data_IF_008366767324
#
_entry.id   IF_008366767324
#
_cell.length_a   1.000
_cell.length_b   1.000
_cell.length_c   1.000
_cell.angle_alpha   90.00
_cell.angle_beta   90.00
_cell.angle_gamma   90.00
#
_symmetry.space_group_name_H-M   'P 1'
#
loop_
_entity.id
_entity.type
_entity.pdbx_description
1 polymer ?
#
# COMPACT_ATOMS: atom_id res chain seq x y z
N UNK A 1 -25.99 -7.65 21.11
CA UNK A 1 -25.64 -8.97 20.55
C UNK A 1 -24.32 -8.75 20.73
N UNK A 2 -23.81 -8.41 22.29
CA UNK A 2 -22.09 -8.59 22.69
C UNK A 2 -21.44 -9.63 23.54
N UNK A 3 -20.87 -10.11 22.18
CA UNK A 3 -20.09 -11.46 22.89
C UNK A 3 -18.27 -11.28 22.54
N UNK A 4 -17.61 -12.06 23.08
CA UNK A 4 -16.34 -12.48 22.40
C UNK A 4 -15.85 -13.74 22.97
N UNK A 5 -14.98 -13.71 21.75
CA UNK A 5 -14.38 -15.22 22.18
C UNK A 5 -12.71 -15.19 22.05
N UNK A 6 -12.33 -16.15 22.92
CA UNK A 6 -10.51 -16.09 22.70
C UNK A 6 -10.14 -17.79 22.11
N UNK A 7 -9.31 -17.68 21.40
CA UNK A 7 -8.70 -19.31 21.44
C UNK A 7 -7.40 -19.41 21.85
N UNK A 8 -7.41 -20.25 22.91
CA UNK A 8 -6.52 -20.97 24.08
C UNK A 8 -6.15 -22.26 23.76
N UNK A 9 -4.85 -22.81 24.55
CA UNK A 9 -4.33 -24.17 24.61
C UNK A 9 -5.71 -25.09 25.16
N UNK A 10 -6.77 -24.67 25.86
CA UNK A 10 -7.77 -25.82 26.06
C UNK A 10 -8.87 -25.71 24.55
N UNK A 11 -8.71 -24.57 23.45
CA UNK A 11 -9.48 -24.40 23.02
C UNK A 11 -10.93 -23.42 22.69
N UNK A 12 -11.49 -23.30 22.36
CA UNK A 12 -13.00 -21.72 22.06
C UNK A 12 -12.79 -21.04 23.42
N UNK A 13 -13.09 -20.15 23.75
CA UNK A 13 -13.93 -19.91 25.57
C UNK A 13 -14.65 -18.70 24.67
N UNK A 14 -15.99 -18.55 25.45
CA UNK A 14 -16.87 -17.49 24.60
C UNK A 14 -17.04 -16.94 25.91
N UNK A 15 -17.71 -15.44 25.75
CA UNK A 15 -18.24 -14.79 27.21
C UNK A 15 -18.80 -13.49 26.73
N UNK A 16 -20.08 -13.29 27.62
CA UNK A 16 -21.10 -12.08 26.70
C UNK A 16 -22.51 -12.14 26.97
N UNK A 17 -23.39 -12.14 26.15
CA UNK A 17 -24.38 -11.85 25.34
C UNK A 17 -24.92 -13.51 24.94
N UNK A 18 -25.50 -14.18 25.57
CA UNK A 18 -25.99 -15.31 25.01
C UNK A 18 -27.65 -15.51 24.73
N UNK A 19 -28.32 -14.79 24.30
CA UNK A 19 -29.72 -15.21 23.76
C UNK A 19 -29.80 -16.25 22.84
N UNK A 20 -29.04 -16.29 22.13
CA UNK A 20 -29.46 -16.93 20.79
C UNK A 20 -28.05 -17.62 20.19
N UNK A 21 -27.21 -18.74 21.62
CA UNK A 21 -26.38 -19.41 21.38
C UNK A 21 -24.74 -18.86 21.10
N UNK A 22 -24.97 -17.74 20.86
CA UNK A 22 -23.96 -17.46 20.58
C UNK A 22 -22.60 -17.35 21.34
N UNK A 23 -22.47 -17.78 22.58
CA UNK A 23 -21.10 -18.45 23.46
C UNK A 23 -21.32 -19.53 23.76
N UNK A 24 -22.44 -20.46 23.21
CA UNK A 24 -22.60 -21.83 23.25
C UNK A 24 -21.60 -22.48 22.39
N UNK A 25 -20.29 -22.67 22.77
CA UNK A 25 -19.33 -23.11 21.60
C UNK A 25 -19.69 -24.71 21.33
N UNK A 26 -19.41 -24.88 19.88
CA UNK A 26 -19.83 -26.37 19.57
C UNK A 26 -18.52 -27.38 19.97
N UNK A 27 -18.53 -28.75 20.07
CA UNK A 27 -17.55 -29.27 19.95
C UNK A 27 -16.42 -29.39 18.79
N UNK A 28 -15.22 -28.52 18.73
CA UNK A 28 -14.43 -28.15 17.71
C UNK A 28 -13.19 -29.22 18.28
N UNK A 29 -12.24 -29.61 16.96
CA UNK A 29 -11.36 -30.37 16.64
C UNK A 29 -9.87 -29.26 16.18
N UNK A 30 -9.20 -29.17 17.58
CA UNK A 30 -7.95 -27.89 17.53
C UNK A 30 -8.34 -26.84 16.30
N UNK A 31 -8.91 -26.21 16.72
CA UNK A 31 -9.33 -24.56 16.03
C UNK A 31 -7.93 -23.78 15.97
N UNK A 32 -8.05 -23.43 15.05
CA UNK A 32 -6.81 -22.25 14.23
C UNK A 32 -7.00 -21.22 14.12
N UNK A 33 -8.92 -20.48 13.87
CA UNK A 33 -8.87 -19.50 13.45
C UNK A 33 -10.53 -19.22 14.36
N UNK A 34 -10.90 -18.18 14.66
CA UNK A 34 -12.19 -17.94 15.48
C UNK A 34 -12.35 -16.50 14.40
N UNK A 35 -14.11 -16.09 14.27
CA UNK A 35 -14.13 -14.53 13.97
C UNK A 35 -15.68 -14.42 14.83
N UNK A 36 -15.83 -13.54 15.15
CA UNK A 36 -17.04 -12.76 16.15
C UNK A 36 -17.69 -11.83 15.44
N UNK A 37 -19.26 -11.72 14.92
CA UNK A 37 -19.53 -10.56 14.95
C UNK A 37 -21.09 -10.61 14.95
N UNK A 38 -22.10 -9.68 15.09
CA UNK A 38 -23.19 -9.71 14.52
C UNK A 38 -24.11 -10.58 15.26
N UNK A 39 -23.81 -11.32 16.49
CA UNK A 39 -24.87 -12.43 16.86
C UNK A 39 -24.15 -13.55 16.69
N UNK A 40 -23.33 -14.12 15.78
CA UNK A 40 -22.78 -15.58 15.44
C UNK A 40 -21.18 -15.26 16.01
N UNK A 41 -20.64 -16.58 15.66
CA UNK A 41 -19.38 -16.75 15.79
C UNK A 41 -19.11 -18.04 15.01
N UNK A 42 -17.79 -18.31 13.94
CA UNK A 42 -17.24 -18.94 13.18
C UNK A 42 -16.23 -19.63 14.00
N UNK A 43 -15.89 -20.29 13.49
CA UNK A 43 -14.39 -21.36 13.79
C UNK A 43 -13.56 -21.69 12.92
N UNK A 44 -12.51 -21.76 12.74
CA UNK A 44 -11.93 -22.86 11.75
C UNK A 44 -11.00 -24.05 12.57
N UNK A 45 -11.74 -25.51 12.07
CA UNK A 45 -10.96 -26.25 13.10
C UNK A 45 -10.50 -27.67 11.95
N UNK A 46 -9.67 -28.34 12.42
CA UNK A 46 -9.32 -29.43 11.39
C UNK A 46 -10.39 -30.09 10.31
N UNK A 47 -11.81 -30.35 10.76
CA UNK A 47 -12.86 -30.45 10.32
C UNK A 47 -13.26 -29.41 9.15
N UNK A 48 -12.52 -28.13 9.11
CA UNK A 48 -13.19 -27.00 8.46
C UNK A 48 -13.70 -25.72 9.24
N UNK A 49 -14.81 -25.53 8.46
CA UNK A 49 -15.71 -23.77 9.20
C UNK A 49 -16.61 -24.09 9.76
N UNK A 50 -17.40 -23.84 10.90
CA UNK A 50 -18.48 -24.32 11.98
C UNK A 50 -19.06 -22.64 12.58
N UNK A 51 -19.79 -22.74 12.20
CA UNK A 51 -20.50 -21.43 12.50
C UNK A 51 -21.63 -22.05 13.73
N UNK A 52 -21.88 -20.76 14.68
CA UNK A 52 -22.97 -20.70 15.75
C UNK A 52 -23.50 -19.81 16.10
N UNK A 53 -24.65 -19.49 16.98
CA UNK A 53 -25.47 -18.45 17.11
C UNK A 53 -26.67 -18.20 16.48
N UNK A 54 -27.05 -16.67 15.74
CA UNK A 54 -28.00 -16.32 15.09
C UNK A 54 -27.23 -16.75 13.43
N UNK A 55 -28.71 -17.22 13.05
CA UNK A 55 -28.58 -17.17 11.72
C UNK A 55 -28.72 -19.13 11.11
N UNK A 56 -29.00 -19.60 12.09
CA UNK A 56 -29.26 -20.98 12.03
C UNK A 56 -30.02 -21.44 11.28
N UNK A 57 -31.12 -20.55 10.42
CA UNK A 57 -32.52 -20.55 9.43
C UNK A 57 -32.10 -19.53 8.44
N UNK A 58 -32.32 -19.59 6.86
CA UNK A 58 -32.30 -18.48 6.19
C UNK A 58 -33.67 -18.24 5.95
N UNK A 59 -34.05 -16.97 6.74
CA UNK A 59 -35.32 -16.38 6.87
C UNK A 59 -35.60 -14.93 6.63
N UNK A 60 -34.31 -14.42 6.32
CA UNK A 60 -34.16 -12.93 6.16
C UNK A 60 -34.63 -12.64 7.00
N UNK A 61 -34.52 -12.47 8.28
CA UNK A 61 -35.14 -11.85 9.57
C UNK A 61 -34.30 -12.15 10.18
N UNK A 62 -33.64 -10.46 10.79
CA UNK A 62 -32.48 -10.73 11.71
C UNK A 62 -33.35 -11.18 13.13
N UNK A 63 -32.20 -11.54 13.74
CA UNK A 63 -30.66 -12.79 13.96
C UNK A 63 -30.71 -13.52 12.75
N UNK A 64 -31.46 -14.40 12.19
CA UNK A 64 -31.73 -15.33 11.38
C UNK A 64 -31.75 -15.54 9.71
N UNK A 65 -30.61 -14.66 9.14
CA UNK A 65 -30.46 -14.57 7.81
C UNK A 65 -29.28 -15.47 7.16
N UNK A 66 -29.26 -16.89 7.88
CA UNK A 66 -28.49 -18.06 7.55
C UNK A 66 -26.64 -17.85 7.71
N UNK A 67 -26.28 -16.93 8.40
CA UNK A 67 -25.05 -16.78 8.13
C UNK A 67 -24.19 -17.81 9.35
N UNK A 68 -24.89 -18.68 9.59
CA UNK A 68 -24.54 -19.82 10.70
C UNK A 68 -24.40 -21.23 9.52
N UNK A 69 -25.25 -21.04 8.53
CA UNK A 69 -25.34 -22.15 7.52
C UNK A 69 -24.43 -22.34 6.86
N UNK A 70 -22.77 -22.82 6.99
CA UNK A 70 -21.60 -22.84 6.65
C UNK A 70 -22.17 -24.14 5.08
N UNK A 71 -21.95 -23.17 3.88
CA UNK A 71 -21.63 -23.75 2.49
C UNK A 71 -20.70 -24.99 2.51
N UNK A 72 -20.52 -25.89 1.86
CA UNK A 72 -19.27 -26.77 1.30
C UNK A 72 -18.44 -26.04 1.01
N UNK A 73 -17.39 -26.17 1.34
CA UNK A 73 -16.49 -25.77 1.60
C UNK A 73 -15.33 -26.94 1.19
N UNK A 74 -14.42 -26.31 0.74
CA UNK A 74 -13.29 -27.45 0.08
C UNK A 74 -11.70 -26.92 0.57
N UNK A 75 -11.07 -27.34 1.87
CA UNK A 75 -9.83 -26.92 2.55
C UNK A 75 -10.19 -25.58 3.27
N UNK A 76 -10.88 -24.72 3.42
CA UNK A 76 -11.03 -23.46 3.83
C UNK A 76 -9.71 -23.00 4.84
N UNK A 77 -9.41 -22.32 4.64
CA UNK A 77 -7.56 -21.84 5.29
C UNK A 77 -8.14 -20.03 6.21
N UNK A 78 -9.17 -19.53 5.39
CA UNK A 78 -9.34 -18.21 6.21
C UNK A 78 -11.40 -18.53 6.14
N UNK A 79 -11.74 -17.71 7.31
CA UNK A 79 -13.01 -17.28 7.68
C UNK A 79 -13.35 -15.87 8.35
N UNK A 80 -14.35 -15.31 8.15
CA UNK A 80 -14.53 -13.58 8.62
C UNK A 80 -15.71 -13.72 8.82
N UNK A 81 -16.67 -12.97 9.88
CA UNK A 81 -17.79 -13.25 10.06
C UNK A 81 -18.45 -11.47 10.67
N UNK A 82 -19.33 -10.82 9.80
CA UNK A 82 -19.77 -9.72 9.41
C UNK A 82 -20.71 -9.82 10.19
N UNK A 83 -21.76 -8.21 10.29
CA UNK A 83 -22.93 -8.46 11.20
C UNK A 83 -24.23 -9.73 10.59
N UNK A 84 -24.28 -9.94 9.40
CA UNK A 84 -25.46 -10.78 9.49
C UNK A 84 -24.94 -11.57 7.98
N UNK A 85 -23.48 -11.96 7.86
CA UNK A 85 -23.08 -12.92 6.51
C UNK A 85 -21.67 -13.18 7.18
N UNK A 86 -21.02 -13.84 6.57
CA UNK A 86 -20.08 -15.06 6.58
C UNK A 86 -19.23 -15.42 5.20
N UNK A 87 -17.81 -15.12 5.75
CA UNK A 87 -16.52 -15.57 4.37
C UNK A 87 -15.94 -15.88 4.66
N UNK A 88 -15.55 -17.35 3.91
CA UNK A 88 -14.39 -18.24 3.74
C UNK A 88 -13.55 -18.56 2.32
N UNK A 89 -12.31 -18.49 2.69
CA UNK A 89 -11.23 -18.68 1.47
C UNK A 89 -10.91 -20.18 1.51
N UNK A 90 -11.30 -20.83 0.63
CA UNK A 90 -10.99 -22.06 0.36
C UNK A 90 -10.05 -22.17 -1.27
N UNK A 91 -10.10 -23.77 -1.24
CA UNK A 91 -9.25 -24.02 -2.67
C UNK A 91 -9.70 -23.86 -3.70
N UNK A 92 -11.50 -23.30 -3.48
CA UNK A 92 -12.36 -23.15 -4.69
C UNK A 92 -12.55 -21.50 -5.12
N UNK A 93 -11.94 -20.69 -4.19
CA UNK A 93 -11.57 -19.08 -3.74
C UNK A 93 -12.72 -18.60 -2.58
N UNK A 94 -13.18 -17.90 -2.57
CA UNK A 94 -13.88 -16.59 -1.77
C UNK A 94 -15.30 -17.00 -1.79
N UNK A 95 -15.95 -17.83 -0.81
CA UNK A 95 -17.40 -18.03 -0.60
C UNK A 95 -17.60 -17.19 0.44
N UNK A 96 -18.90 -16.25 0.32
CA UNK A 96 -19.72 -15.45 1.43
C UNK A 96 -20.97 -16.12 1.78
N UNK A 97 -21.70 -16.10 2.44
CA UNK A 97 -22.98 -16.20 2.69
C UNK A 97 -23.55 -15.37 3.72
N UNK A 98 -25.07 -16.00 3.72
CA UNK A 98 -25.95 -14.97 4.71
C UNK A 98 -26.82 -13.90 4.04
N UNK A 99 -26.85 -12.24 4.61
CA UNK A 99 -27.85 -11.35 4.66
C UNK A 99 -26.82 -10.84 3.29
N UNK A 100 -27.44 -10.49 2.40
CA UNK A 100 -27.68 -9.89 1.14
C UNK A 100 -27.77 -8.46 0.48
N UNK A 101 -28.41 -7.75 1.62
CA UNK A 101 -29.54 -6.36 1.67
C UNK A 101 -28.86 -5.42 1.10
N UNK A 102 -27.31 -5.41 0.84
CA UNK A 102 -26.26 -4.67 0.83
C UNK A 102 -25.38 -5.12 -0.48
N UNK A 103 -25.40 -6.38 -1.07
CA UNK A 103 -24.54 -6.74 -1.91
C UNK A 103 -23.42 -7.30 -0.98
N UNK A 104 -23.36 -7.47 0.31
CA UNK A 104 -21.81 -8.06 0.92
C UNK A 104 -21.21 -9.53 0.94
N UNK A 105 -22.74 -9.90 -0.21
CA UNK A 105 -21.74 -11.37 0.15
C UNK A 105 -22.29 -11.74 -1.67
N UNK A 106 -22.17 -10.41 -2.42
CA UNK A 106 -22.20 -10.84 -4.04
C UNK A 106 -20.83 -10.39 -4.49
N UNK A 107 -19.56 -11.21 -4.35
CA UNK A 107 -18.72 -11.26 -4.59
C UNK A 107 -17.87 -10.74 -5.91
N UNK A 108 -17.37 -9.54 -5.96
CA UNK A 108 -17.13 -8.84 -7.53
C UNK A 108 -15.79 -9.84 -7.92
N UNK A 109 -15.24 -9.97 -8.80
CA UNK A 109 -14.87 -10.80 -9.84
C UNK A 109 -13.25 -10.38 -9.37
N UNK A 110 -12.48 -11.74 -8.51
CA UNK A 110 -11.39 -11.93 -7.60
C UNK A 110 -9.92 -12.52 -8.65
N UNK A 111 -8.87 -11.38 -8.50
CA UNK A 111 -7.36 -12.63 -9.39
C UNK A 111 -6.94 -13.17 -7.76
N UNK A 112 -6.86 -14.66 -7.78
CA UNK A 112 -5.96 -14.64 -6.32
C UNK A 112 -6.82 -14.24 -5.18
N UNK A 113 -7.47 -14.13 -4.85
CA UNK A 113 -7.96 -13.95 -3.03
C UNK A 113 -7.04 -14.95 -2.17
N UNK A 114 -6.48 -14.16 -1.14
CA UNK A 114 -5.27 -14.49 -0.37
C UNK A 114 -6.07 -14.26 1.02
N UNK A 115 -7.07 -13.24 1.23
CA UNK A 115 -7.48 -12.82 2.64
C UNK A 115 -8.78 -11.89 2.18
N UNK A 116 -9.76 -12.15 3.71
CA UNK A 116 -10.88 -11.67 3.49
C UNK A 116 -11.09 -10.98 4.63
N UNK A 117 -11.84 -9.79 5.08
CA UNK A 117 -12.61 -9.27 6.02
C UNK A 117 -13.56 -8.59 6.15
N UNK A 118 -14.94 -9.50 6.73
CA UNK A 118 -16.02 -8.64 6.97
C UNK A 118 -16.37 -7.59 7.55
N UNK A 119 -17.08 -6.72 7.25
CA UNK A 119 -17.50 -5.77 8.34
C UNK A 119 -18.86 -5.93 8.73
N UNK A 120 -19.64 -4.85 9.18
CA UNK A 120 -20.96 -5.46 9.22
C UNK A 120 -21.56 -5.05 8.57
N UNK A 121 -21.73 -4.69 7.03
CA UNK A 121 -22.63 -4.62 5.94
C UNK A 121 -21.80 -4.46 4.74
N UNK A 122 -20.37 -4.94 4.95
CA UNK A 122 -19.48 -4.49 3.51
C UNK A 122 -18.74 -5.90 3.81
N UNK A 123 -17.84 -6.20 3.35
CA UNK A 123 -16.56 -7.41 2.59
C UNK A 123 -15.67 -6.62 1.76
N UNK A 124 -14.16 -6.74 2.81
CA UNK A 124 -13.42 -6.60 1.50
C UNK A 124 -12.21 -7.65 1.50
N UNK A 125 -11.45 -8.06 0.36
CA UNK A 125 -10.62 -9.12 0.66
C UNK A 125 -9.47 -8.28 -0.36
N UNK A 126 -8.15 -9.04 -0.10
CA UNK A 126 -7.18 -8.69 -0.62
C UNK A 126 -6.45 -10.02 -1.85
N UNK A 127 -6.21 -9.46 -2.97
CA UNK A 127 -6.29 -10.34 -3.89
C UNK A 127 -4.77 -9.80 -4.44
N UNK A 128 -4.22 -10.63 -5.69
CA UNK A 128 -3.24 -9.81 -6.67
C UNK A 128 -3.36 -8.17 -7.21
N UNK A 129 -4.57 -7.62 -7.21
CA UNK A 129 -4.85 -6.49 -8.04
C UNK A 129 -4.79 -5.29 -6.84
N UNK A 130 -4.78 -6.07 -5.15
CA UNK A 130 -4.95 -4.90 -3.88
C UNK A 130 -6.01 -5.32 -3.14
N UNK A 131 -6.73 -3.90 -2.66
CA UNK A 131 -7.82 -4.19 -1.54
C UNK A 131 -8.88 -3.90 -2.08
N UNK A 132 -9.95 -4.95 -2.60
CA UNK A 132 -11.57 -5.00 -2.97
C UNK A 132 -12.43 -4.65 -1.88
N UNK A 133 -13.25 -4.15 -1.77
CA UNK A 133 -14.47 -3.92 -1.14
C UNK A 133 -15.72 -3.91 -1.84
N UNK A 134 -16.55 -4.51 -1.11
CA UNK A 134 -17.84 -4.25 -1.36
C UNK A 134 -18.93 -4.08 -0.73
N UNK A 135 -20.32 -4.30 -0.74
CA UNK A 135 -21.25 -4.17 -0.15
C UNK A 135 -21.86 -2.41 0.60
N UNK A 136 -22.40 -2.02 1.27
CA UNK A 136 -22.93 -0.94 1.77
C UNK A 136 -21.90 -0.01 1.56
N UNK A 137 -22.53 1.14 0.79
CA UNK A 137 -21.60 2.24 -0.19
C UNK A 137 -22.00 3.62 1.01
N UNK A 138 -22.72 3.79 1.78
CA UNK A 138 -23.47 4.76 1.62
C UNK A 138 -22.42 5.92 2.82
N UNK A 139 -21.08 5.16 3.51
CA UNK A 139 -20.15 6.09 4.11
C UNK A 139 -19.01 5.96 3.42
N UNK A 140 -18.98 5.91 1.98
CA UNK A 140 -17.55 5.31 1.52
C UNK A 140 -16.89 4.48 2.77
N UNK A 141 -17.44 3.38 3.10
CA UNK A 141 -16.33 1.79 3.37
C UNK A 141 -16.06 0.75 2.43
N UNK A 142 -16.44 1.10 1.26
CA UNK A 142 -16.47 0.26 0.59
C UNK A 142 -14.95 0.91 -0.83
N UNK A 143 -14.86 2.54 -0.07
CA UNK A 143 -13.50 2.79 -1.01
C UNK A 143 -12.43 2.68 -0.68
N UNK A 144 -11.77 1.77 -1.18
CA UNK A 144 -10.12 1.65 -0.43
C UNK A 144 -9.35 3.07 -0.85
N UNK A 145 -8.77 3.84 -0.18
CA UNK A 145 -7.95 4.69 -0.67
C UNK A 145 -6.97 3.87 -1.36
N UNK A 146 -6.08 4.84 -2.52
CA UNK A 146 -4.82 3.95 -2.82
C UNK A 146 -4.08 3.45 -1.75
N UNK A 147 -4.16 1.93 -1.66
CA UNK A 147 -3.03 1.21 -0.68
C UNK A 147 -1.83 1.63 -1.72
N UNK A 148 -0.47 2.18 -1.85
CA UNK A 148 0.48 1.82 -2.55
C UNK A 148 1.24 0.92 -1.69
N UNK A 149 0.84 -0.08 -1.93
CA UNK A 149 1.45 -1.72 -2.34
C UNK A 149 2.85 -0.62 -2.93
N UNK A 150 3.93 -0.95 -2.29
CA UNK A 150 5.19 -0.74 -3.07
C UNK A 150 6.07 -2.07 -2.13
N UNK A 151 6.31 -2.63 -3.56
CA UNK A 151 7.01 -4.21 -2.92
C UNK A 151 8.20 -4.28 -2.40
N UNK A 152 9.49 -3.39 -3.09
CA UNK A 152 10.47 -3.90 -3.37
C UNK A 152 11.30 -2.11 -2.44
N UNK A 153 10.24 -1.28 -2.14
CA UNK A 153 9.92 -0.40 -0.89
C UNK A 153 11.03 1.13 -2.09
N UNK A 154 10.84 1.10 -3.43
CA UNK A 154 11.53 1.85 -4.19
C UNK A 154 10.87 3.38 -4.37
N UNK A 155 9.64 3.71 -3.97
CA UNK A 155 8.59 4.90 -3.67
C UNK A 155 8.03 4.71 -4.67
N UNK A 156 7.81 4.05 -5.35
CA UNK A 156 6.89 3.39 -6.84
C UNK A 156 6.11 2.61 -6.79
N UNK A 157 4.74 3.27 -6.81
CA UNK A 157 3.63 1.96 -6.41
C UNK A 157 3.59 0.36 -7.31
N UNK A 158 3.84 -0.57 -7.07
CA UNK A 158 2.82 -1.92 -7.30
C UNK A 158 2.53 -1.40 -8.82
N UNK A 159 0.94 -0.62 -8.72
CA UNK A 159 0.35 -0.79 -9.62
C UNK A 159 0.51 0.62 -10.88
N UNK A 160 1.57 1.24 -10.84
CA UNK A 160 2.24 1.74 -11.61
C UNK A 160 3.45 1.08 -12.54
N UNK A 161 3.96 0.32 -11.80
CA UNK A 161 4.97 -0.57 -11.99
C UNK A 161 4.95 -1.28 -12.88
N UNK A 162 3.60 -2.26 -12.47
CA UNK A 162 2.83 -3.64 -13.18
C UNK A 162 1.62 -3.04 -13.30
N UNK A 163 1.35 -1.82 -14.22
CA UNK A 163 -0.10 -1.08 -14.65
C UNK A 163 -0.86 -2.14 -15.00
N UNK A 164 -0.68 -3.26 -15.81
CA UNK A 164 -1.44 -4.27 -16.50
C UNK A 164 -1.83 -5.54 -15.55
N UNK A 165 -1.09 -5.55 -14.49
CA UNK A 165 -2.03 -6.12 -12.71
C UNK A 165 -1.28 -7.93 -13.28
N UNK A 166 -0.22 -8.05 -14.06
CA UNK A 166 -0.67 -9.40 -14.33
C UNK A 166 0.93 -10.22 -13.64
N UNK A 167 1.69 -9.62 -12.93
CA UNK A 167 2.91 -9.95 -12.08
C UNK A 167 4.03 -10.36 -12.81
N UNK A 168 4.33 -9.84 -14.09
CA UNK A 168 5.10 -10.22 -14.90
C UNK A 168 5.60 -8.57 -15.38
N UNK A 169 7.03 -8.65 -15.31
CA UNK A 169 8.04 -7.29 -16.04
C UNK A 169 7.69 -7.33 -17.75
N UNK A 170 6.94 -6.23 -18.30
CA UNK A 170 6.79 -6.02 -19.19
C UNK A 170 7.72 -5.33 -19.94
N UNK A 171 7.75 -5.12 -20.96
CA UNK A 171 8.32 -4.27 -22.25
C UNK A 171 7.91 -2.49 -21.19
N UNK A 172 8.44 -2.10 -20.87
CA UNK A 172 8.30 -0.55 -20.64
C UNK A 172 7.37 -0.44 -19.62
N UNK A 173 7.75 -1.28 -18.58
CA UNK A 173 6.98 -1.74 -17.45
C UNK A 173 8.62 -1.68 -16.23
N UNK A 174 8.41 -1.03 -14.94
CA UNK A 174 9.80 -1.57 -13.82
C UNK A 174 9.32 -2.76 -13.26
N UNK A 175 10.27 -3.21 -12.37
CA UNK A 175 9.81 -4.36 -11.58
C UNK A 175 9.54 -4.24 -10.42
N UNK A 176 8.10 -4.94 -9.99
CA UNK A 176 7.56 -4.59 -8.57
C UNK A 176 8.26 -4.94 -7.62
N UNK A 177 9.92 -6.16 -7.97
CA UNK A 177 9.91 -6.87 -7.15
C UNK A 177 11.55 -6.40 -7.06
N UNK A 178 11.67 -5.61 -7.92
CA UNK A 178 13.08 -4.95 -8.25
C UNK A 178 13.42 -3.55 -7.73
N UNK A 179 14.07 -3.35 -6.99
CA UNK A 179 14.22 -1.80 -6.45
C UNK A 179 14.92 -0.80 -7.56
N UNK A 180 16.18 -1.68 -8.22
CA UNK A 180 16.56 -1.02 -9.55
C UNK A 180 16.34 -1.72 -10.82
N UNK A 181 15.12 -1.16 -11.61
CA UNK A 181 15.36 -2.52 -12.41
C UNK A 181 15.99 -1.87 -13.49
N UNK A 182 16.88 -1.23 -14.11
CA UNK A 182 18.29 -0.91 -14.80
C UNK A 182 19.33 -1.51 -14.15
N UNK A 183 19.76 -1.49 -13.13
CA UNK A 183 20.96 -1.15 -12.23
C UNK A 183 22.51 -0.71 -12.28
N UNK A 184 21.42 0.71 -12.73
CA UNK A 184 22.40 1.89 -12.19
C UNK A 184 22.81 2.20 -11.27
N UNK A 185 21.89 1.88 -10.37
CA UNK A 185 22.74 2.30 -8.34
C UNK A 185 21.93 3.38 -8.36
N UNK A 186 19.99 3.70 -8.83
CA UNK A 186 19.49 4.67 -8.36
C UNK A 186 17.65 3.98 -7.96
N UNK A 187 16.67 3.95 -7.56
CA UNK A 187 15.55 3.30 -7.75
C UNK A 187 14.90 3.86 -8.72
N UNK A 188 13.51 3.16 -8.87
CA UNK A 188 12.91 3.53 -9.81
C UNK A 188 12.10 5.12 -9.51
N UNK A 189 11.55 5.06 -8.51
CA UNK A 189 11.00 5.64 -7.41
C UNK A 189 11.54 7.08 -7.93
N UNK A 190 12.65 7.00 -7.52
CA UNK A 190 14.15 7.87 -7.59
C UNK A 190 14.02 8.52 -8.72
N UNK A 191 14.29 8.16 -9.57
CA UNK A 191 14.25 8.17 -11.65
C UNK A 191 13.02 9.21 -11.84
N UNK A 192 11.72 8.11 -12.02
CA UNK A 192 10.64 9.11 -12.56
C UNK A 192 10.07 9.76 -11.52
N UNK A 193 10.97 10.50 -10.29
CA UNK A 193 10.69 11.46 -9.47
C UNK A 193 11.33 12.56 -9.75
N UNK A 194 12.74 12.54 -10.56
CA UNK A 194 13.70 13.00 -11.05
C UNK A 194 13.58 13.50 -12.72
N UNK A 195 12.60 12.78 -13.10
CA UNK A 195 12.58 12.82 -14.34
C UNK A 195 13.08 11.73 -15.76
N UNK A 196 13.83 11.07 -14.74
CA UNK A 196 15.02 9.83 -15.86
C UNK A 196 14.19 8.98 -15.81
N UNK A 197 14.37 7.70 -17.31
CA UNK A 197 13.76 6.66 -17.52
C UNK A 197 14.46 5.63 -16.65
N UNK A 198 13.92 4.72 -15.91
CA UNK A 198 14.12 3.77 -14.90
C UNK A 198 14.15 2.66 -15.78
N UNK A 199 14.74 2.31 -16.91
CA UNK A 199 14.58 1.35 -17.58
C UNK A 199 15.65 1.36 -18.60
N UNK A 200 16.23 2.92 -18.52
CA UNK A 200 17.65 2.97 -19.25
C UNK A 200 18.87 3.39 -18.49
N UNK A 201 19.58 2.45 -18.14
CA UNK A 201 21.30 2.74 -17.43
C UNK A 201 22.17 3.76 -17.80
N UNK A 202 22.23 4.36 -19.12
CA UNK A 202 22.54 5.46 -18.91
C UNK A 202 21.90 6.86 -18.97
N UNK A 203 20.36 6.93 -18.43
CA UNK A 203 19.84 8.02 -17.94
C UNK A 203 19.61 7.96 -16.68
N UNK A 204 20.70 8.35 -15.96
CA UNK A 204 20.61 9.08 -14.59
C UNK A 204 19.50 9.83 -14.05
N UNK A 205 18.96 10.14 -12.74
CA UNK A 205 18.73 11.19 -12.40
C UNK A 205 20.09 12.33 -12.33
N UNK A 206 19.90 13.32 -12.99
CA UNK A 206 20.45 14.48 -12.88
C UNK A 206 21.06 14.99 -11.46
N UNK A 207 22.10 14.30 -10.79
CA UNK A 207 22.64 14.78 -9.82
C UNK A 207 23.05 16.30 -9.89
N UNK A 208 22.68 17.10 -9.63
CA UNK A 208 23.03 18.93 -9.51
C UNK A 208 24.04 18.93 -8.21
N UNK A 209 25.13 18.28 -8.96
CA UNK A 209 26.38 18.90 -8.21
C UNK A 209 26.16 20.68 -7.77
N UNK A 210 26.06 20.86 -6.78
CA UNK A 210 25.85 22.18 -6.27
C UNK A 210 27.27 22.82 -6.36
N UNK A 211 27.04 23.70 -7.46
CA UNK A 211 27.79 24.79 -7.42
C UNK A 211 29.09 24.25 -9.57
N UNK A 212 28.21 23.22 -9.77
CA UNK A 212 28.73 22.88 -11.29
C UNK A 212 27.51 23.10 -12.10
N UNK A 213 28.14 24.03 -12.84
CA UNK A 213 27.26 24.88 -14.17
C UNK A 213 28.02 24.58 -15.10
N UNK A 214 28.57 23.42 -15.41
CA UNK A 214 28.72 22.95 -16.86
C UNK A 214 28.39 21.23 -16.94
N UNK A 215 27.81 21.07 -15.46
CA UNK A 215 27.40 18.95 -16.12
C UNK A 215 28.67 18.54 -16.09
N UNK A 216 30.12 19.00 -15.81
CA UNK A 216 31.26 17.96 -15.87
C UNK A 216 31.63 17.08 -14.44
N UNK A 217 31.03 17.08 -13.25
CA UNK A 217 30.90 16.61 -12.39
C UNK A 217 32.17 17.14 -11.75
N UNK A 218 32.75 18.70 -11.85
CA UNK A 218 33.69 19.60 -10.92
C UNK A 218 33.43 20.55 -10.92
N UNK A 219 33.51 21.18 -10.05
CA UNK A 219 33.23 22.68 -9.01
C UNK A 219 34.99 23.46 -9.24
N UNK A 220 34.63 23.90 -10.51
CA UNK A 220 36.10 24.80 -11.27
C UNK A 220 35.63 26.18 -11.55
N UNK A 221 36.99 26.81 -11.75
CA UNK A 221 36.96 27.86 -12.44
C UNK A 221 35.76 28.23 -13.77
N UNK A 222 35.74 27.51 -14.61
CA UNK A 222 34.88 27.29 -15.37
C UNK A 222 33.17 27.51 -14.72
N UNK A 223 33.18 27.27 -13.80
CA UNK A 223 31.54 26.94 -13.28
C UNK A 223 31.29 28.48 -12.44
N UNK A 224 32.90 28.94 -12.15
CA UNK A 224 32.56 30.47 -11.62
C UNK A 224 32.67 31.33 -12.18
N UNK A 225 33.27 31.31 -13.69
CA UNK A 225 33.09 32.33 -15.18
C UNK A 225 31.29 32.07 -15.20
N UNK A 226 30.62 30.57 -15.71
CA UNK A 226 29.32 30.53 -16.06
C UNK A 226 28.23 31.38 -15.09
N UNK A 227 28.66 31.56 -13.28
CA UNK A 227 28.37 32.58 -12.49
C UNK A 227 28.51 33.51 -12.17
N UNK A 228 29.26 34.25 -12.51
CA UNK A 228 29.85 35.48 -12.79
C UNK A 228 28.70 36.10 -13.73
N UNK A 229 29.27 35.70 -14.85
CA UNK A 229 27.98 36.02 -15.79
C UNK A 229 27.00 35.61 -15.89
N UNK A 230 26.18 34.98 -15.06
CA UNK A 230 24.55 34.94 -14.85
C UNK A 230 24.66 36.06 -13.91
N UNK A 231 25.34 36.50 -12.54
CA UNK A 231 25.10 37.48 -11.65
C UNK A 231 24.94 39.02 -12.49
N UNK A 232 26.24 39.06 -13.28
CA UNK A 232 26.04 40.22 -13.58
C UNK A 232 25.51 40.38 -15.12
N UNK A 233 23.84 39.43 -15.32
CA UNK A 233 23.27 39.36 -15.87
C UNK A 233 23.80 39.35 -17.73
N UNK A 234 25.25 39.03 -18.50
CA UNK A 234 25.48 38.44 -18.96
C UNK A 234 25.09 37.01 -20.29
N UNK A 235 24.58 36.53 -19.42
CA UNK A 235 23.37 35.35 -19.78
C UNK A 235 22.60 35.08 -19.19
N UNK A 236 21.36 34.47 -19.39
CA UNK A 236 20.23 33.77 -18.37
C UNK A 236 21.03 32.50 -18.48
N UNK A 237 20.54 32.04 -17.16
CA UNK A 237 21.20 30.72 -16.67
C UNK A 237 19.82 29.85 -17.59
N UNK A 238 19.98 28.43 -17.51
CA UNK A 238 19.43 27.38 -17.89
C UNK A 238 18.76 27.06 -16.44
N UNK A 239 17.30 26.52 -16.37
CA UNK A 239 16.46 25.59 -14.88
C UNK A 239 17.65 24.61 -14.25
N UNK A 240 18.88 24.09 -14.71
CA UNK A 240 19.58 23.42 -14.00
C UNK A 240 20.94 24.32 -13.33
N UNK A 241 21.30 25.41 -14.38
CA UNK A 241 22.28 26.57 -14.15
C UNK A 241 21.53 27.09 -12.23
N UNK A 242 19.75 27.21 -12.79
CA UNK A 242 19.52 27.78 -11.12
C UNK A 242 19.91 27.36 -10.16
N UNK A 243 19.05 26.02 -10.37
CA UNK A 243 19.26 25.16 -9.07
C UNK A 243 20.66 24.95 -8.62
N UNK A 244 22.01 24.46 -9.90
CA UNK A 244 22.71 24.50 -9.29
C UNK A 244 23.59 25.74 -8.50
N UNK A 245 23.20 26.88 -8.93
CA UNK A 245 23.82 27.99 -8.57
C UNK A 245 23.16 28.73 -7.60
N UNK A 246 21.77 28.27 -6.98
CA UNK A 246 20.78 28.95 -5.84
C UNK A 246 21.41 27.69 -4.28
N UNK A 247 22.45 28.58 -3.92
CA UNK A 247 23.55 27.85 -2.62
C UNK A 247 23.47 28.62 -1.65
N UNK A 248 23.29 30.14 -1.59
CA UNK A 248 22.91 30.93 -0.29
C UNK A 248 21.07 31.23 0.16
N UNK A 249 20.90 31.46 1.32
CA UNK A 249 22.39 31.43 2.32
C UNK A 249 22.47 29.88 2.73
N UNK A 250 23.37 30.19 3.56
CA UNK A 250 24.13 29.14 4.31
C UNK A 250 23.85 29.03 5.15
N UNK A 251 22.99 28.30 5.98
CA UNK A 251 22.24 28.27 7.22
C UNK A 251 22.90 26.83 7.97
N UNK A 252 23.62 27.21 9.24
CA UNK A 252 24.56 25.83 10.05
C UNK A 252 25.32 25.19 8.91
N UNK A 253 26.01 26.02 8.41
CA UNK A 253 26.99 25.11 7.06
C UNK A 253 26.76 24.09 6.03
N UNK A 254 25.27 24.39 5.81
CA UNK A 254 24.45 23.96 4.82
C UNK A 254 23.63 24.98 3.30
N UNK A 255 23.73 24.60 2.31
CA UNK A 255 23.30 25.05 1.60
C UNK A 255 21.31 25.57 2.13
N UNK A 256 21.16 26.76 1.62
CA UNK A 256 19.85 27.09 1.85
C UNK A 256 19.38 27.81 0.81
N UNK A 257 18.88 27.24 -0.65
CA UNK A 257 18.39 27.95 -1.83
C UNK A 257 17.14 28.28 -1.08
N UNK A 258 17.29 29.82 -1.79
CA UNK A 258 15.85 30.55 -1.57
C UNK A 258 15.24 31.19 -2.78
N UNK A 259 15.38 30.85 -4.08
CA UNK A 259 15.12 30.86 -5.26
C UNK A 259 15.48 32.77 -6.18
N UNK A 260 16.69 32.79 -5.42
CA UNK A 260 17.03 34.17 -5.87
C UNK A 260 18.66 33.74 -6.18
N UNK A 261 19.43 34.22 -7.61
CA UNK A 261 20.52 34.26 -7.69
C UNK A 261 21.02 35.45 -7.20
N UNK A 262 22.17 35.87 -6.16
CA UNK A 262 22.07 36.82 -5.57
C UNK A 262 24.13 36.66 -5.74
N UNK A 263 24.64 37.63 -5.27
CA UNK A 263 26.09 37.71 -5.01
C UNK A 263 26.84 36.44 -3.91
N UNK A 264 25.69 36.20 -3.12
CA UNK A 264 26.04 34.97 -2.08
C UNK A 264 26.42 34.08 -2.42
N UNK A 265 25.22 33.85 -3.87
CA UNK A 265 25.79 32.42 -4.32
C UNK A 265 26.63 31.97 -5.20
N UNK A 266 27.24 33.47 -6.03
CA UNK A 266 28.51 33.41 -6.38
C UNK A 266 29.53 33.50 -5.19
N UNK A 267 29.83 33.97 -4.34
CA UNK A 267 30.67 34.00 -3.23
C UNK A 267 30.53 32.47 -3.47
N UNK A 268 29.35 31.35 -2.65
CA UNK A 268 29.40 30.10 -2.38
C UNK A 268 30.15 29.39 -2.71
N UNK A 269 29.85 29.39 -4.46
CA UNK A 269 30.46 28.94 -5.98
C UNK A 269 32.16 28.90 -5.97
N UNK A 270 32.13 30.20 -5.59
CA UNK A 270 33.69 30.80 -5.33
C UNK A 270 34.45 30.08 -4.55
N UNK A 271 33.90 29.39 -3.54
CA UNK A 271 34.43 29.26 -1.87
C UNK A 271 34.84 27.83 -2.60
N UNK A 272 33.74 26.92 -2.91
CA UNK A 272 33.92 25.62 -3.91
C UNK A 272 34.99 25.36 -4.40
N UNK A 273 35.54 26.39 -5.57
CA UNK A 273 36.48 26.68 -6.32
C UNK A 273 37.96 26.72 -5.61
N UNK A 274 37.89 27.12 -4.69
CA UNK A 274 39.20 27.12 -3.86
C UNK A 274 39.22 26.22 -2.93
N UNK A 275 38.09 25.40 -2.55
CA UNK A 275 38.20 24.01 -1.51
C UNK A 275 37.87 24.90 -0.43
N UNK A 276 37.47 25.59 -0.11
CA UNK A 276 36.55 26.48 1.15
C UNK A 276 35.84 25.84 1.77
N UNK A 277 35.07 25.27 1.25
CA UNK A 277 33.44 24.67 1.50
C UNK A 277 33.36 23.23 0.69
N UNK A 278 32.69 22.40 1.45
CA UNK A 278 32.38 21.32 0.85
C UNK A 278 31.33 20.31 0.79
N UNK A 279 30.16 21.26 1.20
CA UNK A 279 28.81 21.27 1.16
C UNK A 279 28.22 19.94 -0.14
#
# INVERSE_FOLDING_TARGET
ERHTCALDDSGVVCWGTNNIGQTDVPALSNPVAISTSGGHTCALDAGGVTCWGGGTSDTVIYPEQGQSIVPALNNPVVVSAGYGHSCALDDSGLTCWGSNEEGQTTIPDLSGPVSVSAGGYHTCALDNGGVICWGYTAARLTFVPPLAFDKDMDGLPDSVEDTNGNGIFDFGETDPLDFDSDGDGFNDGEEVTAGSDPLDVDSVPLIIELGDLNTDGNVDATDLLIASRIIEGSIMPTAEQFTAMDIAPVIAGVPSPDMKLTVGDLLQVMRKVLGLDNF
#
